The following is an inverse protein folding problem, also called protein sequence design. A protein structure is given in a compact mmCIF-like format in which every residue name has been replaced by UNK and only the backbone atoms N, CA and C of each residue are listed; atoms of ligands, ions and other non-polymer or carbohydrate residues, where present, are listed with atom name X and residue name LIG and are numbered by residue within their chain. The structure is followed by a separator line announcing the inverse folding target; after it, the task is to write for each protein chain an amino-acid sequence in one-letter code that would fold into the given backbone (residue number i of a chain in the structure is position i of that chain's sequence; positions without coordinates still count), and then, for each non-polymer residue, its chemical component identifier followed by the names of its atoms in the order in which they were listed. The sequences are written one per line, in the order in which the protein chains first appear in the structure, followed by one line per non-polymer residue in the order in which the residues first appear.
data_IF_692478075913
#
_entry.id   IF_692478075913
#
_cell.length_a   1.000
_cell.length_b   1.000
_cell.length_c   1.000
_cell.angle_alpha   90.00
_cell.angle_beta   90.00
_cell.angle_gamma   90.00
#
_symmetry.space_group_name_H-M   'P 1'
#
loop_
_entity.id
_entity.type
_entity.pdbx_description
1 polymer ?
#
# COMPACT_ATOMS: atom_id res chain seq x y z
N UNK A 1 4.05 19.08 -5.42
CA UNK A 1 4.50 20.00 -4.57
C UNK A 1 6.02 19.67 -4.13
N UNK A 2 6.49 20.54 -4.18
CA UNK A 2 8.02 20.56 -3.21
C UNK A 2 7.49 20.51 -1.39
N UNK A 3 8.05 19.29 -0.93
CA UNK A 3 7.85 19.22 0.63
C UNK A 3 8.43 19.92 1.62
N UNK A 4 7.43 20.44 2.33
CA UNK A 4 7.95 21.90 3.20
C UNK A 4 9.09 21.19 4.28
N UNK A 5 9.45 19.48 4.65
CA UNK A 5 10.38 19.53 5.49
C UNK A 5 11.86 19.47 4.75
N UNK A 6 11.34 19.85 3.21
CA UNK A 6 13.04 19.70 2.58
C UNK A 6 13.79 20.34 2.90
N UNK A 7 15.37 20.74 3.32
CA UNK A 7 16.23 21.62 3.86
C UNK A 7 16.53 22.41 2.18
N UNK A 8 17.07 23.82 2.19
CA UNK A 8 17.46 24.74 0.95
C UNK A 8 18.26 23.68 -0.23
N UNK A 9 18.12 24.10 -1.41
CA UNK A 9 19.52 23.25 -2.21
C UNK A 9 20.24 24.07 -1.98
N UNK A 10 21.09 25.10 -1.27
CA UNK A 10 22.52 25.30 -0.83
C UNK A 10 22.81 24.74 0.12
N UNK A 11 21.87 24.11 1.16
CA UNK A 11 22.24 22.96 1.83
C UNK A 11 22.06 21.32 1.33
N UNK A 12 21.81 21.04 0.02
CA UNK A 12 21.96 19.66 -0.67
C UNK A 12 22.84 19.64 -1.36
N UNK A 13 24.09 20.03 -1.09
CA UNK A 13 25.48 19.96 -2.07
C UNK A 13 26.43 19.17 -1.42
N UNK A 14 26.45 18.46 -2.14
CA UNK A 14 27.73 17.19 -1.61
C UNK A 14 28.83 17.06 -3.27
N UNK A 15 30.04 17.85 -2.88
CA UNK A 15 31.09 17.81 -3.87
C UNK A 15 30.12 18.35 -5.43
N UNK A 16 30.17 17.35 -6.14
CA UNK A 16 29.66 17.98 -7.89
C UNK A 16 28.11 17.64 -7.90
N UNK A 17 27.57 16.96 -7.02
CA UNK A 17 25.99 16.71 -6.79
C UNK A 17 25.20 17.75 -6.37
N UNK A 18 24.40 19.11 -6.73
CA UNK A 18 23.79 19.41 -6.33
C UNK A 18 21.91 19.38 -6.69
N UNK A 19 21.53 19.34 -5.51
CA UNK A 19 19.89 19.41 -5.62
C UNK A 19 19.23 20.51 -6.62
N UNK A 20 17.87 19.89 -7.12
CA UNK A 20 17.00 20.98 -7.74
C UNK A 20 15.72 20.75 -7.70
N UNK A 21 15.35 22.03 -7.13
CA UNK A 21 14.07 22.10 -6.85
C UNK A 21 12.45 22.50 -8.04
N UNK A 22 12.07 21.69 -7.90
CA UNK A 22 11.25 21.56 -9.24
C UNK A 22 10.48 22.67 -9.27
N UNK A 23 9.70 23.20 -10.30
CA UNK A 23 8.55 24.18 -9.99
C UNK A 23 7.06 23.80 -8.91
N UNK A 24 6.33 24.44 -8.63
CA UNK A 24 5.29 24.10 -7.89
C UNK A 24 4.43 23.64 -8.82
N UNK A 25 3.73 22.57 -8.30
CA UNK A 25 2.48 21.75 -9.24
C UNK A 25 2.68 21.02 -10.55
N UNK A 26 4.36 20.58 -10.91
CA UNK A 26 4.70 20.17 -11.64
C UNK A 26 5.53 18.16 -11.54
N UNK A 27 5.02 17.68 -10.27
CA UNK A 27 5.64 16.90 -10.14
C UNK A 27 5.42 15.60 -10.74
N UNK A 28 3.80 15.29 -11.10
CA UNK A 28 3.69 14.47 -11.77
C UNK A 28 4.33 15.03 -13.25
N UNK A 29 4.44 15.65 -14.02
CA UNK A 29 4.79 16.14 -15.19
C UNK A 29 6.62 15.79 -15.51
N UNK A 30 7.24 15.90 -14.31
CA UNK A 30 8.98 16.16 -14.50
C UNK A 30 9.82 15.09 -13.43
N UNK A 31 9.02 14.53 -12.74
CA UNK A 31 9.23 13.51 -11.30
C UNK A 31 9.81 11.97 -12.77
N UNK A 32 10.73 11.49 -12.74
CA UNK A 32 10.71 10.07 -13.17
C UNK A 32 9.86 8.94 -12.42
N UNK A 33 9.34 9.08 -11.07
CA UNK A 33 9.46 8.40 -10.39
C UNK A 33 7.31 8.51 -10.64
N UNK A 34 7.08 9.58 -10.80
CA UNK A 34 5.79 9.65 -11.65
C UNK A 34 5.34 9.21 -12.89
N UNK A 35 6.46 8.69 -13.74
CA UNK A 35 6.42 8.30 -15.00
C UNK A 35 6.13 7.21 -15.12
N UNK A 36 5.74 6.62 -14.14
CA UNK A 36 5.50 5.09 -14.21
C UNK A 36 6.00 3.74 -13.51
N UNK A 37 7.14 4.38 -13.28
CA UNK A 37 7.96 3.55 -11.73
C UNK A 37 7.07 3.78 -10.96
N UNK A 38 5.87 4.22 -9.91
CA UNK A 38 5.20 4.36 -9.13
C UNK A 38 4.40 3.48 -9.31
N UNK A 39 3.97 3.87 -10.40
CA UNK A 39 2.36 2.64 -10.41
C UNK A 39 2.68 1.31 -10.71
N UNK A 40 4.23 0.97 -11.43
CA UNK A 40 4.53 -0.36 -11.55
C UNK A 40 4.79 -0.98 -10.22
N UNK A 41 5.54 0.09 -9.46
CA UNK A 41 5.64 -0.93 -7.71
C UNK A 41 3.99 -0.98 -6.99
N UNK A 42 3.61 -0.25 -7.26
CA UNK A 42 2.18 -0.51 -6.91
C UNK A 42 1.24 -1.33 -7.33
N UNK A 43 1.93 -1.81 -8.85
CA UNK A 43 0.60 -2.86 -9.27
C UNK A 43 0.81 -3.92 -8.50
N UNK A 44 2.52 -4.52 -8.79
CA UNK A 44 3.76 -5.24 -8.30
C UNK A 44 3.45 -5.65 -6.68
N UNK A 45 3.29 -4.56 -5.71
CA UNK A 45 2.60 -5.06 -4.46
C UNK A 45 1.25 -5.55 -4.50
N UNK A 46 0.56 -4.80 -5.25
CA UNK A 46 -1.26 -5.38 -5.19
C UNK A 46 -0.90 -6.54 -5.37
N UNK A 47 -0.56 -7.11 -6.25
CA UNK A 47 -0.53 -8.03 -6.90
C UNK A 47 0.43 -9.33 -5.74
N UNK A 48 0.95 -9.31 -5.40
CA UNK A 48 1.55 -9.56 -4.05
C UNK A 48 0.26 -9.75 -2.96
N UNK A 49 -0.63 -8.74 -2.34
CA UNK A 49 -1.26 -8.89 -1.93
C UNK A 49 -2.64 -10.03 -2.26
N UNK A 50 -2.93 -9.72 -3.56
CA UNK A 50 -4.03 -10.52 -3.97
C UNK A 50 -3.76 -12.04 -3.77
N UNK A 51 -1.98 -12.19 -4.11
CA UNK A 51 -2.01 -13.74 -4.06
C UNK A 51 -1.98 -14.33 -2.31
N UNK A 52 -1.95 -13.60 -1.80
CA UNK A 52 -1.61 -13.49 -0.69
C UNK A 52 -2.97 -13.88 0.18
N UNK A 53 -3.97 -13.07 -0.04
CA UNK A 53 -5.58 -13.19 0.12
C UNK A 53 -6.24 -15.00 -0.53
N UNK A 54 -5.54 -15.21 -2.03
CA UNK A 54 -5.93 -16.85 -2.02
C UNK A 54 -5.52 -17.93 -1.81
N UNK A 55 -3.77 -17.54 -1.15
CA UNK A 55 -3.13 -18.66 -0.63
C UNK A 55 -3.94 -19.09 1.05
N UNK A 56 -4.48 -17.98 1.59
CA UNK A 56 -5.10 -18.37 2.53
C UNK A 56 -6.23 -18.62 2.69
N UNK A 57 -6.62 -20.35 3.49
CA UNK A 57 -7.62 -20.94 3.48
C UNK A 57 -8.61 -20.06 4.77
N UNK A 58 -8.73 -18.96 5.13
CA UNK A 58 -10.15 -17.92 5.40
C UNK A 58 -11.04 -17.71 4.74
N UNK A 59 -12.29 -18.50 5.36
CA UNK A 59 -13.44 -17.72 4.79
C UNK A 59 -13.64 -16.22 4.14
N UNK A 60 -12.92 -15.63 5.00
CA UNK A 60 -13.14 -14.18 5.41
C UNK A 60 -11.91 -13.77 4.92
N UNK A 61 -11.93 -12.86 3.95
CA UNK A 61 -10.91 -12.04 3.50
C UNK A 61 -10.41 -10.67 4.63
N UNK A 62 -11.51 -10.38 5.57
CA UNK A 62 -11.04 -9.65 6.32
C UNK A 62 -10.11 -9.71 7.69
N UNK A 63 -10.57 -11.43 8.03
CA UNK A 63 -9.71 -12.32 9.03
C UNK A 63 -8.48 -12.41 8.03
N UNK A 64 -7.56 -12.48 7.09
CA UNK A 64 -6.67 -12.62 6.53
C UNK A 64 -6.23 -11.80 5.89
N UNK A 65 -6.50 -10.00 6.11
CA UNK A 65 -5.46 -8.80 6.09
C UNK A 65 -5.47 -8.89 7.07
N UNK A 66 -6.10 -9.14 8.61
CA UNK A 66 -5.56 -8.71 9.71
C UNK A 66 -4.08 -9.81 10.03
N UNK A 67 -3.52 -10.94 9.28
CA UNK A 67 -2.45 -11.49 9.01
C UNK A 67 -1.43 -11.01 8.64
N UNK A 68 -1.42 -9.90 7.98
CA UNK A 68 -0.54 -9.31 7.45
C UNK A 68 0.26 -8.31 8.03
N UNK A 69 1.62 -8.32 8.26
CA UNK A 69 2.11 -7.63 9.03
C UNK A 69 3.07 -6.67 8.54
N UNK A 70 3.41 -5.43 8.84
CA UNK A 70 4.18 -4.50 8.19
C UNK A 70 5.62 -5.01 7.83
N UNK A 71 6.30 -6.60 8.15
CA UNK A 71 7.40 -7.04 7.58
C UNK A 71 7.15 -7.32 6.59
N UNK A 72 5.34 -7.66 5.78
CA UNK A 72 5.35 -8.79 4.86
C UNK A 72 5.03 -7.75 3.79
N UNK A 73 4.50 -6.57 4.33
CA UNK A 73 4.48 -5.35 3.39
C UNK A 73 5.67 -5.00 3.13
N UNK A 74 6.43 -4.74 3.75
CA UNK A 74 7.93 -3.93 3.20
C UNK A 74 8.75 -4.98 2.60
N UNK A 75 8.49 -6.62 2.81
CA UNK A 75 9.21 -6.90 2.00
C UNK A 75 8.84 -7.57 0.53
N UNK A 76 7.35 -7.19 0.52
CA UNK A 76 6.18 -7.02 -1.43
C UNK A 76 6.97 -6.41 -1.59
N UNK A 77 7.30 -4.77 -0.89
CA UNK A 77 7.39 -3.48 -1.39
C UNK A 77 8.95 -3.71 -1.94
N UNK A 78 10.05 -4.45 -1.32
CA UNK A 78 11.40 -4.48 -1.65
C UNK A 78 11.46 -5.76 -2.57
N UNK A 79 10.92 -6.87 -3.07
CA UNK A 79 10.75 -7.70 -4.20
C UNK A 79 10.31 -6.89 -5.52
N UNK A 80 9.25 -5.69 -4.90
CA UNK A 80 8.63 -5.16 -6.20
C UNK A 80 9.30 -4.49 -7.06
N UNK A 81 10.38 -3.40 -5.92
CA UNK A 81 11.17 -3.14 -6.09
C UNK A 81 12.43 -3.50 -7.56
N UNK A 82 13.05 -4.30 -6.78
CA UNK A 82 13.72 -5.49 -7.41
C UNK A 82 13.44 -5.78 -8.84
N UNK A 83 11.93 -6.28 -8.73
CA UNK A 83 11.65 -6.71 -10.10
C UNK A 83 11.51 -5.28 -10.98
N UNK A 84 11.10 -4.24 -10.58
CA UNK A 84 11.19 -2.76 -11.52
C UNK A 84 12.55 -2.79 -12.17
N UNK A 85 12.51 -3.35 -13.50
CA UNK A 85 14.05 -3.44 -14.35
C UNK A 85 14.78 -1.89 -14.69
N UNK A 86 15.80 -2.28 -15.21
CA UNK A 86 16.33 -1.22 -15.96
C UNK A 86 15.36 -0.20 -16.77
N UNK A 87 14.89 -1.34 -17.85
CA UNK A 87 13.94 -0.53 -19.02
C UNK A 87 12.56 0.04 -18.70
N UNK A 88 12.45 -0.53 -17.42
CA UNK A 88 11.31 0.51 -16.89
C UNK A 88 11.58 2.30 -16.18
N UNK A 89 12.91 2.08 -15.77
CA UNK A 89 14.13 3.24 -15.36
C UNK A 89 14.14 4.44 -16.84
N UNK A 90 14.61 3.94 -17.54
CA UNK A 90 15.20 4.17 -19.06
C UNK A 90 14.17 4.54 -19.72
N UNK A 91 12.76 4.34 -19.70
CA UNK A 91 11.59 4.77 -20.03
C UNK A 91 10.48 5.80 -19.67
N UNK A 92 10.67 5.76 -18.02
CA UNK A 92 10.35 7.06 -17.32
C UNK A 92 11.37 8.49 -17.76
N UNK A 93 12.62 8.02 -17.42
CA UNK A 93 13.85 9.24 -18.03
C UNK A 93 13.60 9.72 -19.76
N UNK A 94 13.42 8.67 -20.12
CA UNK A 94 13.14 9.29 -21.65
C UNK A 94 11.73 10.09 -22.23
N UNK A 95 10.74 9.55 -21.49
CA UNK A 95 10.22 10.70 -21.55
C UNK A 95 10.46 12.06 -20.95
N UNK A 96 11.35 12.23 -20.34
CA UNK A 96 10.94 13.67 -19.55
C UNK A 96 12.49 14.46 -20.10
N UNK A 97 13.42 13.49 -21.02
CA UNK A 97 14.80 14.04 -21.60
C UNK A 97 14.98 13.38 -22.94
N UNK A 98 14.02 12.88 -23.43
CA UNK A 98 14.22 12.57 -25.12
C UNK A 98 15.74 12.60 -25.64
N UNK A 99 16.13 13.61 -25.06
CA UNK A 99 17.47 13.80 -25.59
C UNK A 99 18.90 12.63 -25.35
N UNK A 100 18.34 11.82 -24.26
CA UNK A 100 19.00 10.71 -23.70
C UNK A 100 18.88 9.85 -24.51
N UNK A 101 20.11 9.16 -25.10
CA UNK A 101 20.28 7.99 -25.90
C UNK A 101 20.04 6.65 -24.44
N UNK A 102 19.37 5.80 -24.72
CA UNK A 102 19.52 4.22 -23.55
C UNK A 102 19.25 3.55 -24.79
N UNK A 103 20.09 2.34 -24.17
CA UNK A 103 20.18 1.08 -25.06
C UNK A 103 18.80 0.40 -24.93
N UNK A 104 18.90 0.08 -26.10
CA UNK A 104 17.23 -1.18 -25.98
C UNK A 104 17.42 -1.96 -25.22
N UNK A 105 16.49 -1.99 -24.00
CA UNK A 105 16.40 -3.37 -23.36
C UNK A 105 15.03 -3.72 -23.72
N UNK A 106 15.04 -5.21 -23.45
CA UNK A 106 13.83 -5.41 -23.63
C UNK A 106 12.79 -4.99 -22.61
N UNK A 107 11.49 -5.24 -23.21
CA UNK A 107 10.80 -4.59 -22.69
C UNK A 107 10.36 -5.70 -21.51
N UNK A 108 9.78 -4.93 -20.09
CA UNK A 108 9.75 -5.79 -19.38
C UNK A 108 8.09 -6.01 -19.46
N UNK A 109 7.88 -7.45 -19.41
CA UNK A 109 6.71 -7.51 -18.95
C UNK A 109 5.83 -7.03 -17.79
N UNK A 110 5.21 -6.01 -17.85
CA UNK A 110 4.14 -5.28 -17.12
C UNK A 110 3.12 -6.26 -16.49
N UNK A 111 2.50 -5.90 -14.55
CA UNK A 111 1.13 -6.77 -14.92
C UNK A 111 0.45 -6.13 -15.44
N UNK A 112 -0.53 -6.80 -16.36
CA UNK A 112 -1.31 -6.65 -17.59
C UNK A 112 -2.60 -6.82 -16.50
N UNK A 113 -3.63 -5.46 -16.71
CA UNK A 113 -4.97 -5.62 -16.45
C UNK A 113 -5.87 -7.27 -16.11
N UNK A 114 -5.61 -7.28 -17.17
CA UNK A 114 -5.93 -9.11 -17.27
C UNK A 114 -5.45 -9.74 -16.38
N UNK A 115 -4.05 -10.05 -15.92
CA UNK A 115 -3.64 -10.76 -15.10
C UNK A 115 -4.23 -9.99 -13.48
N UNK A 116 -4.33 -9.04 -13.52
CA UNK A 116 -5.12 -8.73 -12.05
C UNK A 116 -6.60 -8.93 -12.40
N UNK A 117 -7.23 -8.97 -13.21
CA UNK A 117 -8.63 -9.31 -13.07
C UNK A 117 -8.67 -10.57 -12.73
N UNK A 118 -7.97 -11.72 -13.57
CA UNK A 118 -7.95 -12.81 -12.56
C UNK A 118 -7.87 -13.37 -11.49
N UNK A 119 -6.92 -12.98 -10.99
CA UNK A 119 -6.25 -12.79 -9.77
C UNK A 119 -7.71 -11.80 -8.51
N UNK A 120 -7.95 -10.81 -8.99
CA UNK A 120 -8.70 -10.47 -7.93
C UNK A 120 -10.21 -11.50 -7.82
N UNK A 121 -10.60 -12.23 -8.65
CA UNK A 121 -11.87 -13.15 -9.49
C UNK A 121 -11.61 -14.24 -8.99
N UNK A 122 -10.14 -14.84 -8.48
CA UNK A 122 -9.59 -15.67 -7.20
C UNK A 122 -10.15 -15.31 -5.93
N UNK A 123 -10.34 -14.63 -5.57
CA UNK A 123 -10.52 -14.08 -4.36
C UNK A 123 -11.80 -13.99 -3.55
N UNK A 124 -11.87 -14.72 -3.06
CA UNK A 124 -13.13 -15.54 -1.89
C UNK A 124 -14.00 -14.18 -1.65
N UNK A 125 -15.53 -13.92 -2.59
CA UNK A 125 -16.26 -12.87 -2.61
C UNK A 125 -16.15 -11.94 -3.48
N UNK A 126 -15.58 -11.93 -4.45
CA UNK A 126 -14.91 -11.22 -5.64
C UNK A 126 -14.72 -12.00 -7.19
N UNK A 127 -15.54 -12.77 -7.27
CA UNK A 127 -16.11 -13.64 -8.41
C UNK A 127 -16.38 -12.88 -9.56
N UNK A 128 -17.33 -12.11 -9.22
CA UNK A 128 -18.08 -11.01 -9.94
C UNK A 128 -17.38 -9.55 -10.17
N UNK A 129 -15.85 -9.49 -9.72
CA UNK A 129 -15.47 -8.37 -9.85
C UNK A 129 -15.19 -7.95 -11.69
N UNK A 130 -15.52 -7.29 -12.28
CA UNK A 130 -15.17 -6.20 -13.37
C UNK A 130 -13.88 -5.51 -13.69
N UNK A 131 -14.07 -5.08 -14.69
CA UNK A 131 -12.72 -4.57 -15.52
C UNK A 131 -12.71 -2.41 -14.42
N UNK A 132 -14.15 -2.10 -14.58
CA UNK A 132 -13.99 -1.16 -14.09
C UNK A 132 -14.03 -0.73 -12.72
N UNK A 133 -14.19 -2.15 -11.64
CA UNK A 133 -13.79 -2.31 -10.49
C UNK A 133 -12.28 -2.09 -9.97
N UNK A 134 -11.35 -2.93 -10.54
CA UNK A 134 -10.26 -2.90 -10.69
C UNK A 134 -9.04 -1.59 -11.17
N UNK A 135 -9.77 -0.92 -12.35
CA UNK A 135 -9.05 0.19 -12.06
C UNK A 135 -9.74 1.18 -11.24
N UNK A 136 -10.37 1.25 -10.42
CA UNK A 136 -11.11 1.88 -9.54
C UNK A 136 -9.93 1.56 -8.42
N UNK A 137 -9.50 0.31 -7.91
CA UNK A 137 -9.04 -0.31 -7.12
C UNK A 137 -7.41 -0.09 -7.46
N UNK A 138 -6.79 -0.21 -8.50
CA UNK A 138 -5.53 -0.01 -8.88
C UNK A 138 -5.02 1.63 -8.86
N UNK A 139 -5.83 2.54 -8.92
CA UNK A 139 -5.61 4.20 -9.16
C UNK A 139 -6.18 4.82 -7.47
N UNK A 140 -6.62 3.94 -6.60
CA UNK A 140 -7.15 4.58 -5.10
C UNK A 140 -6.10 4.33 -4.62
N UNK A 141 -5.28 5.53 -4.44
CA UNK A 141 -4.80 5.15 -3.12
C UNK A 141 -5.30 5.86 -2.07
N UNK A 142 -5.69 5.32 -1.43
CA UNK A 142 -7.07 5.92 -0.07
C UNK A 142 -6.26 6.84 0.98
N UNK A 143 -6.43 7.93 0.71
CA UNK A 143 -5.67 9.11 1.26
C UNK A 143 -6.79 9.88 2.58
N UNK A 144 -7.40 9.12 3.01
CA UNK A 144 -7.90 9.12 4.32
C UNK A 144 -7.04 9.61 5.70
N UNK A 145 -6.98 10.99 5.57
CA UNK A 145 -6.09 11.02 6.95
C UNK A 145 -6.76 10.93 8.25
N UNK A 146 -6.22 9.80 8.87
CA UNK A 146 -6.94 9.64 9.78
C UNK A 146 -6.17 10.63 10.90
N UNK A 147 -6.68 11.14 11.96
CA UNK A 147 -6.31 11.98 12.81
C UNK A 147 -5.80 11.06 13.91
N UNK A 148 -5.19 11.70 14.84
CA UNK A 148 -5.14 10.47 16.46
C UNK A 148 -6.03 10.06 17.07
N UNK A 149 -6.60 10.92 17.03
CA UNK A 149 -8.20 10.83 17.50
C UNK A 149 -8.85 9.83 17.31
N UNK A 150 -9.06 9.55 15.42
CA UNK A 150 -9.92 9.02 15.09
C UNK A 150 -9.19 7.35 15.20
N UNK A 151 -8.05 7.55 15.14
CA UNK A 151 -6.97 6.19 14.88
C UNK A 151 -7.30 5.65 16.84
N UNK A 152 -6.95 6.32 17.38
CA UNK A 152 -7.64 6.22 19.22
C UNK A 152 -9.21 5.66 19.02
N UNK A 153 -10.00 6.10 18.95
CA UNK A 153 -10.85 5.58 18.68
C UNK A 153 -11.60 4.01 18.06
N UNK A 154 -10.70 3.95 17.12
CA UNK A 154 -11.44 2.82 16.39
C UNK A 154 -10.05 1.35 17.04
N UNK A 155 -9.23 1.93 17.75
CA UNK A 155 -8.60 0.96 18.59
C UNK A 155 -9.28 0.77 19.57
N UNK A 156 -10.47 1.42 20.57
CA UNK A 156 -11.42 1.44 21.31
C UNK A 156 -12.38 0.59 20.98
N UNK A 157 -13.12 0.85 19.98
CA UNK A 157 -14.02 0.47 19.54
C UNK A 157 -14.27 -1.52 19.34
N UNK A 158 -12.62 -1.89 18.79
CA UNK A 158 -12.83 -3.50 18.83
C UNK A 158 -12.42 -4.27 20.19
N UNK A 159 -11.75 -3.06 21.05
CA UNK A 159 -11.70 -3.84 22.78
C UNK A 159 -13.08 -3.79 22.86
N UNK A 160 -13.41 -2.94 23.01
CA UNK A 160 -15.01 -2.98 23.79
C UNK A 160 -15.91 -3.96 23.38
N UNK A 161 -16.25 -4.80 22.07
CA UNK A 161 -16.94 -5.86 21.30
C UNK A 161 -16.73 -7.08 21.89
N UNK A 162 -15.46 -7.24 22.30
CA UNK A 162 -14.69 -8.64 22.55
C UNK A 162 -15.30 -9.02 24.28
N UNK A 163 -15.94 -7.94 25.14
CA UNK A 163 -16.39 -8.68 26.53
C UNK A 163 -17.18 -8.77 26.93
N UNK A 164 -18.20 -9.36 25.97
CA UNK A 164 -19.83 -9.65 25.65
C UNK A 164 -19.78 -10.75 26.60
N UNK A 165 -19.14 -11.40 27.14
CA UNK A 165 -19.16 -12.81 28.05
C UNK A 165 -19.81 -12.96 29.28
N UNK A 166 -20.90 -12.77 29.75
CA UNK A 166 -21.52 -12.73 31.13
C UNK A 166 -20.92 -13.67 32.17
N UNK A 167 -20.18 -13.42 32.77
CA UNK A 167 -20.33 -14.32 34.10
C UNK A 167 -20.94 -13.81 35.29
N UNK A 168 -22.23 -13.88 35.54
CA UNK A 168 -22.63 -13.43 36.27
C UNK A 168 -22.64 -14.60 37.56
N UNK A 169 -21.68 -14.14 38.67
CA UNK A 169 -21.71 -15.39 40.06
C UNK A 169 -22.00 -13.81 41.12
N UNK A 170 -23.44 -14.57 41.59
CA UNK A 170 -23.94 -14.25 42.41
C UNK A 170 -23.22 -14.64 44.01
N UNK A 171 -23.12 -13.68 45.15
CA UNK A 171 -22.18 -13.79 46.40
C UNK A 171 -23.30 -14.06 47.04
N UNK A 172 -23.77 -14.95 47.89
CA UNK A 172 -24.92 -15.14 48.43
C UNK A 172 -24.25 -14.72 49.87
N UNK A 173 -24.57 -13.47 50.94
CA UNK A 173 -23.93 -13.14 52.06
C UNK A 173 -24.54 -14.45 53.19
N UNK A 174 -23.62 -14.38 53.69
CA UNK A 174 -23.62 -15.58 55.34
C UNK A 174 -24.55 -14.62 56.33
N UNK A 175 -25.72 -15.19 56.66
CA UNK A 175 -26.24 -15.24 57.65
C UNK A 175 -25.67 -15.76 58.98
N UNK A 176 -25.22 -15.09 59.64
CA UNK A 176 -24.96 -16.33 61.16
C UNK A 176 -25.69 -15.17 62.46
N UNK A 177 -26.52 -16.20 62.88
CA UNK A 177 -26.90 -16.29 64.03
C UNK A 177 -26.88 -16.97 64.94
N UNK A 178 -26.01 -16.03 65.77
CA UNK A 178 -26.00 -16.61 67.61
C UNK A 178 -26.05 -18.05 68.38
N UNK A 179 -24.73 -17.86 68.84
CA UNK A 179 -24.63 -18.30 70.08
C UNK A 179 -23.91 -17.42 71.18
#
# INVERSE_FOLDING_TARGET
MNATCHPSDMQLVCGDIKAIFLPPNVTSLLQPMDQGILNHVKLSYRKKLLRFLIENDSDSIRENLKKITIKDVIYWLAESWQNTNESFLRKSWKKLRPELEFEEAPDPTPVTQQELLNLVQQVPGCENAGEGYLEEWATVDVTEEYSDHDIVGMVQEQRDGDVGGSDSEGDEAPTDVVT
#
